data_IF_436762924357
#
_entry.id   IF_436762924357
#
_cell.length_a   1.000
_cell.length_b   1.000
_cell.length_c   1.000
_cell.angle_alpha   90.00
_cell.angle_beta   90.00
_cell.angle_gamma   90.00
#
_symmetry.space_group_name_H-M   'P 1'
#
loop_
_entity.id
_entity.type
_entity.pdbx_description
1 polymer ?
#
# COMPACT_ATOMS: atom_id res chain seq x y z
N UNK A 1 -18.74 -13.43 69.36
CA UNK A 1 -17.85 -12.56 68.26
C UNK A 1 -18.79 -11.12 68.09
N UNK A 2 -18.22 -10.19 68.05
CA UNK A 2 -18.65 -8.82 67.34
C UNK A 2 -18.15 -8.39 65.84
N UNK A 3 -19.27 -8.87 64.59
CA UNK A 3 -18.70 -8.87 63.72
C UNK A 3 -19.21 -7.12 62.72
N UNK A 4 -18.19 -6.48 63.83
CA UNK A 4 -18.33 -5.10 63.55
C UNK A 4 -17.47 -4.35 62.11
N UNK A 5 -17.17 -5.16 61.57
CA UNK A 5 -16.72 -5.18 60.00
C UNK A 5 -17.69 -4.31 59.42
N UNK A 6 -16.72 -2.82 58.98
CA UNK A 6 -17.52 -1.54 58.49
C UNK A 6 -17.78 -1.78 57.09
N UNK A 7 -19.15 -1.29 56.79
CA UNK A 7 -19.64 -1.55 55.13
C UNK A 7 -19.03 -0.21 54.86
N UNK A 8 -18.27 -0.84 53.01
CA UNK A 8 -17.76 0.17 52.57
C UNK A 8 -18.65 -0.08 50.94
N UNK A 9 -18.51 1.03 50.24
CA UNK A 9 -18.50 0.80 48.99
C UNK A 9 -17.70 2.34 47.71
N UNK A 10 -17.84 1.38 46.59
CA UNK A 10 -17.46 1.11 45.45
C UNK A 10 -18.06 2.70 44.54
N UNK A 11 -16.96 3.78 44.61
CA UNK A 11 -17.54 5.12 43.90
C UNK A 11 -16.67 4.89 42.70
N UNK A 12 -17.61 4.81 41.66
CA UNK A 12 -16.74 5.09 39.94
C UNK A 12 -17.73 6.09 39.23
N UNK A 13 -17.41 7.30 39.18
CA UNK A 13 -17.92 8.47 37.97
C UNK A 13 -17.72 7.90 36.59
N UNK A 14 -16.57 7.84 36.28
CA UNK A 14 -15.95 7.61 35.05
C UNK A 14 -16.52 6.77 34.12
N UNK A 15 -16.61 7.38 32.62
CA UNK A 15 -17.35 6.54 31.85
C UNK A 15 -16.48 6.20 30.20
N UNK A 16 -16.58 4.80 30.43
CA UNK A 16 -15.85 4.29 29.61
C UNK A 16 -16.01 4.63 28.04
N UNK A 17 -17.53 4.29 27.74
CA UNK A 17 -18.18 4.86 26.53
C UNK A 17 -17.92 4.14 25.09
N UNK A 18 -17.76 4.46 24.24
CA UNK A 18 -17.17 4.12 22.96
C UNK A 18 -15.98 4.39 22.79
N UNK A 19 -14.67 3.46 22.91
CA UNK A 19 -13.34 3.32 22.47
C UNK A 19 -12.92 2.88 20.44
N UNK A 20 -11.91 3.66 20.26
CA UNK A 20 -11.36 2.97 18.79
C UNK A 20 -10.42 1.84 18.95
N UNK A 21 -9.84 1.35 18.24
CA UNK A 21 -8.48 0.16 18.62
C UNK A 21 -7.13 0.91 18.13
N UNK A 22 -6.31 1.12 19.47
CA UNK A 22 -5.25 1.56 19.00
C UNK A 22 -5.14 2.81 19.94
N UNK A 23 -6.70 3.32 20.24
CA UNK A 23 -6.30 4.49 21.38
C UNK A 23 -5.60 4.27 22.92
N UNK A 24 -4.42 5.07 23.47
CA UNK A 24 -3.78 4.85 24.38
C UNK A 24 -4.86 3.81 25.65
N UNK A 25 -4.05 3.43 26.53
CA UNK A 25 -4.82 2.87 27.53
C UNK A 25 -5.35 3.96 28.71
N UNK A 26 -6.25 3.80 29.20
CA UNK A 26 -7.22 4.11 29.95
C UNK A 26 -6.82 3.97 31.21
N UNK A 27 -6.36 5.14 32.27
CA UNK A 27 -6.30 4.62 33.70
C UNK A 27 -8.22 4.76 34.13
N UNK A 28 -7.93 3.90 35.08
CA UNK A 28 -9.17 3.65 35.62
C UNK A 28 -9.54 4.00 37.33
N UNK A 29 -10.58 4.77 37.24
CA UNK A 29 -10.74 5.87 38.41
C UNK A 29 -11.56 5.58 39.77
N UNK A 30 -11.83 4.16 40.05
CA UNK A 30 -12.83 3.80 40.85
C UNK A 30 -11.75 3.99 42.47
N UNK A 31 -12.73 4.40 43.42
CA UNK A 31 -12.12 4.22 44.86
C UNK A 31 -13.09 3.60 45.64
N UNK A 32 -12.75 3.50 46.57
CA UNK A 32 -13.75 2.93 48.29
C UNK A 32 -13.55 4.13 49.35
N UNK A 33 -14.84 4.34 49.57
CA UNK A 33 -14.40 5.02 51.28
C UNK A 33 -13.85 4.70 52.54
N UNK A 34 -13.48 3.45 52.55
CA UNK A 34 -12.52 2.84 53.06
C UNK A 34 -11.12 3.23 52.78
N UNK A 35 -10.62 3.25 51.61
CA UNK A 35 -9.25 3.59 50.89
C UNK A 35 -8.68 2.74 50.48
N UNK A 36 -9.48 1.31 51.16
CA UNK A 36 -8.28 -0.02 49.85
C UNK A 36 -8.47 -0.29 48.56
N UNK A 37 -7.62 -0.96 48.39
CA UNK A 37 -7.70 -1.40 46.39
C UNK A 37 -8.48 -1.60 45.85
N UNK A 38 -8.98 -1.11 44.51
CA UNK A 38 -10.06 -1.83 43.76
C UNK A 38 -8.94 -2.81 42.98
N UNK A 39 -9.71 -3.62 42.94
CA UNK A 39 -9.25 -4.65 41.18
C UNK A 39 -10.93 -5.07 40.17
N UNK A 40 -9.84 -4.75 39.35
CA UNK A 40 -10.43 -5.04 38.12
C UNK A 40 -10.63 -5.78 37.36
N UNK A 41 -11.76 -6.56 36.69
CA UNK A 41 -12.52 -7.75 35.89
C UNK A 41 -12.74 -7.44 34.85
N UNK A 42 -12.35 -7.51 33.68
CA UNK A 42 -12.94 -8.29 32.81
C UNK A 42 -13.60 -8.80 31.80
N UNK A 43 -15.17 -8.89 31.68
CA UNK A 43 -15.69 -9.61 31.28
C UNK A 43 -14.74 -10.76 29.97
N UNK A 44 -14.18 -9.79 28.77
CA UNK A 44 -13.75 -10.63 28.02
C UNK A 44 -12.03 -9.76 27.59
N UNK A 45 -11.17 -10.36 27.61
CA UNK A 45 -9.85 -9.78 27.44
C UNK A 45 -9.08 -9.85 26.06
N UNK A 46 -10.01 -10.20 25.10
CA UNK A 46 -10.00 -10.10 23.72
C UNK A 46 -10.22 -9.13 23.02
N UNK A 47 -11.66 -8.53 24.00
CA UNK A 47 -11.98 -7.08 23.29
C UNK A 47 -11.50 -5.92 24.64
N UNK A 48 -11.07 -6.10 25.70
CA UNK A 48 -10.58 -5.02 26.56
C UNK A 48 -9.87 -5.88 28.09
N UNK A 49 -8.74 -5.50 27.75
CA UNK A 49 -8.25 -6.21 29.15
C UNK A 49 -7.80 -5.19 30.41
N UNK A 50 -7.09 -5.53 31.31
CA UNK A 50 -6.61 -5.03 32.88
C UNK A 50 -5.14 -4.96 32.91
N UNK A 51 -4.29 -4.40 32.76
CA UNK A 51 -3.04 -4.20 32.58
C UNK A 51 -2.31 -3.05 33.45
N UNK A 52 -1.59 -3.24 33.85
CA UNK A 52 -0.42 -2.24 34.77
C UNK A 52 0.01 -1.04 33.92
N UNK A 53 0.68 0.25 34.58
CA UNK A 53 1.08 1.37 33.87
C UNK A 53 2.35 1.13 32.54
N UNK A 54 2.60 0.06 32.56
CA UNK A 54 3.61 0.31 31.79
C UNK A 54 3.25 -1.22 30.44
N UNK A 55 1.69 -1.44 30.67
CA UNK A 55 1.16 -2.16 29.85
C UNK A 55 0.98 -3.69 29.46
N UNK A 56 1.69 -4.17 30.45
CA UNK A 56 1.89 -5.58 31.21
C UNK A 56 0.53 -6.20 31.89
N UNK A 57 -0.16 -7.49 31.51
CA UNK A 57 -0.82 -7.93 32.02
C UNK A 57 -0.75 -7.89 33.72
N UNK A 58 -2.09 -7.61 34.50
CA UNK A 58 -1.98 -7.99 35.95
C UNK A 58 -3.39 -7.30 36.03
N UNK A 59 -3.49 -8.46 36.97
CA UNK A 59 -4.55 -8.83 37.93
C UNK A 59 -4.88 -7.32 39.04
N UNK A 60 -4.04 -6.48 39.14
CA UNK A 60 -4.26 -5.60 40.09
C UNK A 60 -3.87 -4.02 39.23
N UNK A 61 -4.04 -4.29 38.35
CA UNK A 61 -3.71 -3.26 37.25
C UNK A 61 -4.83 -1.88 37.16
N UNK A 62 -4.37 -0.61 37.01
CA UNK A 62 -5.51 -0.27 36.74
C UNK A 62 -5.53 0.69 35.24
N UNK A 63 -5.27 0.83 34.40
CA UNK A 63 -5.43 0.70 33.08
C UNK A 63 -6.57 -0.50 32.34
N UNK A 64 -6.98 0.13 31.56
CA UNK A 64 -7.98 -0.33 30.77
C UNK A 64 -7.13 -0.38 29.21
N UNK A 65 -6.98 -1.32 28.51
CA UNK A 65 -6.16 -1.47 27.53
C UNK A 65 -7.11 -2.14 26.26
N UNK A 66 -7.37 -1.22 25.19
CA UNK A 66 -8.52 -2.35 23.90
C UNK A 66 -7.70 -2.98 23.68
N UNK A 67 -8.42 -4.28 22.95
CA UNK A 67 -7.52 -5.27 22.09
C UNK A 67 -8.18 -5.34 20.87
N UNK A 68 -9.16 -5.56 20.91
CA UNK A 68 -9.91 -5.56 19.77
C UNK A 68 -11.37 -5.49 19.75
N UNK A 69 -12.37 -5.47 18.28
CA UNK A 69 -13.72 -4.58 18.53
C UNK A 69 -14.97 -5.56 19.31
N UNK A 70 -15.13 -5.03 19.75
CA UNK A 70 -17.13 -5.63 20.10
C UNK A 70 -17.23 -5.15 21.53
N UNK A 71 -17.82 -5.65 22.64
CA UNK A 71 -18.05 -5.32 23.86
C UNK A 71 -17.76 -6.11 24.96
N UNK A 72 -17.15 -5.24 26.23
CA UNK A 72 -16.45 -5.97 27.07
C UNK A 72 -17.47 -4.93 28.48
N UNK A 73 -17.79 -5.85 29.55
CA UNK A 73 -17.91 -5.26 30.68
C UNK A 73 -16.48 -5.30 32.12
N UNK A 74 -16.59 -4.33 32.29
CA UNK A 74 -15.41 -3.90 33.27
C UNK A 74 -16.01 -3.89 34.53
N UNK A 75 -15.57 -4.70 35.71
CA UNK A 75 -16.16 -4.74 36.71
C UNK A 75 -15.42 -4.72 37.87
N UNK A 76 -15.17 -3.52 38.91
CA UNK A 76 -14.42 -3.04 39.46
C UNK A 76 -14.96 -3.65 41.25
N UNK A 77 -14.08 -3.93 42.16
CA UNK A 77 -14.42 -5.02 43.17
C UNK A 77 -13.33 -4.93 43.71
N UNK A 78 -14.05 -5.51 45.56
CA UNK A 78 -13.08 -5.32 46.76
C UNK A 78 -13.91 -5.95 47.24
N UNK A 79 -12.97 -6.79 47.86
CA UNK A 79 -13.03 -8.05 49.09
C UNK A 79 -13.32 -7.49 50.72
N UNK A 80 -12.83 -6.62 50.73
CA UNK A 80 -12.99 -6.36 51.95
C UNK A 80 -11.77 -6.41 53.11
N UNK A 81 -11.75 -6.76 54.18
CA UNK A 81 -10.53 -7.20 55.55
C UNK A 81 -11.27 -7.28 56.37
N UNK A 82 -10.16 -7.23 57.60
CA UNK A 82 -10.53 -7.78 59.05
C UNK A 82 -11.71 -6.89 59.37
N UNK A 83 -11.06 -5.19 58.42
CA UNK A 83 -12.06 -4.37 59.28
C UNK A 83 -13.32 -3.51 58.42
N UNK A 84 -13.35 -3.91 57.16
CA UNK A 84 -14.22 -3.68 56.37
C UNK A 84 -15.13 -5.33 56.05
N UNK A 85 -16.16 -4.95 55.29
CA UNK A 85 -16.89 -5.81 54.38
C UNK A 85 -16.69 -5.52 53.22
N UNK A 86 -16.90 -6.72 52.41
CA UNK A 86 -16.88 -6.93 50.94
C UNK A 86 -17.91 -5.63 50.56
N UNK A 87 -17.36 -4.36 49.34
CA UNK A 87 -18.68 -3.85 48.40
C UNK A 87 -18.72 -4.19 47.66
N UNK A 88 -20.45 -3.83 47.41
CA UNK A 88 -20.72 -4.42 46.37
C UNK A 88 -20.09 -3.83 44.77
N UNK A 89 -19.99 -5.06 43.88
CA UNK A 89 -18.89 -4.57 42.68
C UNK A 89 -20.01 -3.92 42.25
N UNK A 90 -19.19 -2.66 41.09
CA UNK A 90 -19.26 -1.71 39.76
C UNK A 90 -19.27 -2.36 38.57
N UNK A 91 -20.21 -2.56 37.97
CA UNK A 91 -19.76 -2.85 36.68
C UNK A 91 -20.27 -1.35 35.30
N UNK A 92 -19.30 -1.69 34.33
CA UNK A 92 -19.72 -0.49 33.65
C UNK A 92 -19.12 -1.38 32.31
N UNK A 93 -19.73 -0.68 30.66
CA UNK A 93 -19.77 -1.31 29.60
C UNK A 93 -18.64 -0.53 29.15
N UNK A 94 -17.75 -1.08 28.30
CA UNK A 94 -17.02 -0.37 27.03
C UNK A 94 -17.08 -0.92 25.78
N UNK A 95 -17.16 -0.20 24.57
CA UNK A 95 -17.47 -0.83 23.58
C UNK A 95 -16.11 -0.34 22.66
N UNK A 96 -15.53 -1.35 22.13
CA UNK A 96 -14.29 -1.31 21.10
C UNK A 96 -14.98 -1.35 19.81
N UNK A 97 -14.62 -0.16 19.18
CA UNK A 97 -14.99 0.22 17.73
C UNK A 97 -13.72 0.03 16.98
N UNK A 98 -13.57 -0.97 15.71
CA UNK A 98 -12.83 -1.04 14.67
C UNK A 98 -11.95 0.78 14.27
N UNK A 99 -10.56 0.59 14.38
CA UNK A 99 -10.25 1.88 13.70
C UNK A 99 -9.98 2.11 12.68
N UNK A 100 -10.09 3.38 11.89
CA UNK A 100 -9.54 3.59 10.38
C UNK A 100 -8.54 3.80 9.81
N UNK A 101 -7.76 3.04 8.78
CA UNK A 101 -6.90 3.57 8.50
C UNK A 101 -6.66 4.04 6.77
N UNK A 102 -5.59 4.57 6.54
CA UNK A 102 -5.39 4.79 5.54
C UNK A 102 -4.39 4.29 4.92
N UNK A 103 -4.07 4.24 3.33
CA UNK A 103 -3.02 3.81 2.45
C UNK A 103 -2.21 4.85 2.32
N UNK A 104 -0.91 4.81 2.74
CA UNK A 104 -0.23 5.80 2.69
C UNK A 104 1.26 5.48 1.99
N UNK A 105 1.95 6.26 0.84
CA UNK A 105 3.26 6.09 0.54
C UNK A 105 4.32 7.19 1.08
N UNK A 106 5.34 6.38 1.64
CA UNK A 106 7.02 7.28 1.62
C UNK A 106 6.85 8.60 0.73
N UNK A 107 6.50 9.98 1.45
CA UNK A 107 7.05 11.09 0.05
C UNK A 107 5.32 11.06 -0.17
N UNK A 108 4.49 10.91 -0.25
CA UNK A 108 3.07 11.45 -0.21
C UNK A 108 2.99 11.35 -2.23
N UNK A 109 3.24 11.24 -3.28
CA UNK A 109 3.82 10.74 -4.53
C UNK A 109 2.48 9.70 -4.75
N UNK A 110 1.79 9.83 -5.53
CA UNK A 110 0.39 9.45 -6.40
C UNK A 110 0.57 8.98 -8.03
N UNK A 111 2.42 9.47 -8.05
CA UNK A 111 2.16 8.82 -9.52
C UNK A 111 3.61 7.92 -9.40
N UNK A 112 3.93 7.12 -10.12
CA UNK A 112 5.08 5.92 -10.17
C UNK A 112 5.61 6.39 -11.69
N UNK A 113 6.74 6.37 -11.33
CA UNK A 113 8.04 6.27 -12.45
C UNK A 113 7.28 5.83 -13.85
N UNK A 114 7.87 6.46 -14.78
CA UNK A 114 7.39 5.66 -16.40
C UNK A 114 8.58 4.62 -16.44
N UNK A 115 7.95 3.69 -17.03
CA UNK A 115 8.14 2.32 -17.40
C UNK A 115 8.15 2.22 -19.01
N UNK A 116 9.55 1.44 -19.10
CA UNK A 116 9.52 1.02 -20.82
C UNK A 116 9.13 -0.48 -20.50
N UNK A 117 8.24 -0.90 -21.63
CA UNK A 117 8.20 -2.23 -21.85
C UNK A 117 9.07 -3.71 -22.27
N UNK A 118 10.45 -3.25 -21.72
CA UNK A 118 11.27 -4.07 -22.02
C UNK A 118 12.03 -4.05 -20.57
N UNK A 119 11.75 -3.14 -19.65
CA UNK A 119 12.61 -3.07 -18.23
C UNK A 119 12.44 -4.12 -17.52
N UNK A 120 12.02 -5.37 -17.48
CA UNK A 120 11.38 -6.61 -16.80
C UNK A 120 10.67 -6.25 -15.67
N UNK A 121 10.23 -6.98 -14.71
CA UNK A 121 9.48 -7.05 -13.45
C UNK A 121 10.01 -5.78 -12.86
N UNK A 122 8.87 -5.24 -12.22
CA UNK A 122 9.09 -4.29 -11.63
C UNK A 122 8.48 -4.42 -9.86
N UNK A 123 9.13 -4.47 -8.82
CA UNK A 123 8.46 -4.55 -7.36
C UNK A 123 8.52 -2.99 -7.16
N UNK A 124 6.55 -3.33 -6.84
CA UNK A 124 6.21 -2.20 -6.67
C UNK A 124 6.43 -2.19 -4.50
N UNK A 125 7.96 -1.94 -4.58
CA UNK A 125 8.50 -1.73 -3.48
C UNK A 125 8.73 -0.10 -3.25
N UNK A 126 8.07 0.40 -2.96
CA UNK A 126 8.30 0.92 -1.56
C UNK A 126 7.49 1.57 -1.03
N UNK A 127 7.30 1.28 0.43
CA UNK A 127 6.82 1.67 1.41
C UNK A 127 5.53 2.63 1.34
N UNK A 128 4.49 1.68 0.55
CA UNK A 128 3.19 1.66 0.27
C UNK A 128 2.63 0.83 1.71
N UNK A 129 2.32 1.07 2.74
CA UNK A 129 1.52 0.59 3.86
C UNK A 129 0.40 1.06 4.10
N UNK A 130 -0.32 0.45 4.96
CA UNK A 130 -1.25 0.97 5.63
C UNK A 130 -1.54 1.12 6.80
N UNK A 131 -1.64 2.56 7.27
CA UNK A 131 -1.32 2.97 8.77
C UNK A 131 -2.78 3.69 9.50
N UNK A 132 -2.76 3.59 10.93
CA UNK A 132 -4.11 3.87 11.69
C UNK A 132 -4.20 5.20 11.47
N UNK A 133 -5.39 5.81 10.61
CA UNK A 133 -5.51 7.36 10.60
C UNK A 133 -5.65 8.08 11.70
N UNK A 134 -5.43 7.59 13.21
CA UNK A 134 -5.42 8.56 14.35
C UNK A 134 -4.22 8.69 15.23
N UNK A 135 -3.54 7.30 15.07
CA UNK A 135 -2.14 7.36 15.82
C UNK A 135 -0.93 7.42 14.64
N UNK A 136 -0.97 7.12 13.28
CA UNK A 136 -0.23 7.17 12.42
C UNK A 136 0.32 5.30 12.82
N UNK A 137 0.13 5.14 13.49
CA UNK A 137 1.06 3.40 13.48
C UNK A 137 0.61 2.57 12.19
N UNK A 138 2.00 1.85 11.81
CA UNK A 138 1.74 0.65 10.70
C UNK A 138 1.01 -0.22 11.08
N UNK A 139 -0.23 -0.42 10.58
CA UNK A 139 -1.00 -1.54 10.85
C UNK A 139 -0.96 -2.99 10.45
N UNK A 140 0.69 -3.08 9.80
CA UNK A 140 0.84 -4.91 9.45
C UNK A 140 0.02 -4.99 8.65
N UNK A 141 -0.94 -4.48 8.29
CA UNK A 141 -1.88 -5.61 7.35
C UNK A 141 -1.88 -5.92 5.77
N UNK A 142 -1.85 -6.31 4.97
CA UNK A 142 -1.28 -6.95 3.43
C UNK A 142 -2.07 -6.04 2.46
N UNK A 143 -1.48 -6.07 1.73
CA UNK A 143 -2.11 -4.93 0.67
C UNK A 143 -2.61 -5.62 -0.28
N UNK A 144 -3.91 -5.40 -1.43
CA UNK A 144 -3.91 -5.77 -2.72
C UNK A 144 -3.72 -4.96 -3.90
N UNK A 145 -3.41 -4.90 -4.87
CA UNK A 145 -3.08 -4.37 -6.23
C UNK A 145 -4.28 -4.77 -7.01
N UNK A 146 -4.51 -3.89 -8.10
CA UNK A 146 -5.09 -4.18 -9.53
C UNK A 146 -4.72 -3.04 -10.22
N UNK A 147 -4.41 -3.64 -11.60
CA UNK A 147 -4.73 -2.94 -12.85
C UNK A 147 -5.60 -2.22 -13.69
N UNK A 148 -6.38 -1.77 -13.95
CA UNK A 148 -7.65 -1.49 -14.97
C UNK A 148 -7.27 -1.43 -16.08
N UNK A 149 -5.64 -1.61 -16.44
CA UNK A 149 -5.48 -2.16 -17.79
C UNK A 149 -4.46 -3.63 -17.79
N UNK A 150 -4.52 -4.75 -17.70
CA UNK A 150 -3.46 -5.48 -17.42
C UNK A 150 -2.54 -5.52 -19.40
N UNK A 151 -3.26 -5.24 -20.29
CA UNK A 151 -2.76 -5.29 -21.70
C UNK A 151 -1.70 -4.39 -21.63
N UNK A 152 -1.08 -3.61 -20.51
CA UNK A 152 -0.33 -2.31 -20.54
C UNK A 152 0.77 -2.28 -19.17
N UNK A 153 -0.22 -3.37 -18.01
CA UNK A 153 0.82 -3.36 -16.50
C UNK A 153 -0.06 -4.50 -16.38
N UNK A 154 0.31 -6.01 -16.26
CA UNK A 154 0.13 -6.88 -15.46
C UNK A 154 0.20 -6.83 -13.82
N UNK A 155 -0.33 -7.14 -12.94
CA UNK A 155 -0.15 -7.08 -11.83
C UNK A 155 0.18 -8.74 -11.37
N UNK A 156 1.29 -8.83 -10.20
CA UNK A 156 1.46 -10.54 -10.43
C UNK A 156 2.09 -10.64 -9.10
N UNK A 157 2.05 -12.18 -8.69
CA UNK A 157 2.93 -12.46 -7.24
C UNK A 157 2.47 -11.74 -5.98
N UNK A 158 1.23 -11.68 -6.10
CA UNK A 158 0.65 -11.81 -4.60
C UNK A 158 0.46 -10.02 -4.89
N UNK A 159 0.27 -9.52 -5.63
CA UNK A 159 -0.05 -7.93 -6.30
C UNK A 159 1.00 -7.35 -5.61
N UNK A 160 2.05 -7.57 -5.44
CA UNK A 160 2.94 -6.12 -4.87
C UNK A 160 4.29 -6.23 -6.72
N UNK A 161 4.36 -7.02 -7.25
CA UNK A 161 4.68 -6.68 -8.54
C UNK A 161 4.07 -6.54 -10.14
N UNK A 162 4.81 -5.40 -10.15
CA UNK A 162 4.16 -5.04 -11.81
C UNK A 162 4.89 -5.44 -13.11
N UNK A 163 4.29 -5.91 -14.01
CA UNK A 163 5.15 -6.11 -15.35
C UNK A 163 4.45 -5.62 -16.41
N UNK A 164 5.66 -4.55 -16.86
CA UNK A 164 4.96 -4.09 -17.86
C UNK A 164 4.84 -4.90 -19.33
N UNK A 165 3.51 -4.81 -19.76
CA UNK A 165 3.39 -5.49 -21.51
C UNK A 165 2.86 -4.82 -22.79
N UNK A 166 2.57 -3.64 -22.60
CA UNK A 166 2.70 -2.48 -23.42
C UNK A 166 2.37 -1.32 -23.85
N UNK A 167 2.89 -0.07 -24.18
CA UNK A 167 2.45 0.95 -24.44
C UNK A 167 1.43 1.65 -24.14
N UNK A 168 1.33 2.45 -22.92
CA UNK A 168 0.26 3.02 -22.99
C UNK A 168 -0.04 3.21 -21.41
N UNK A 169 -1.37 4.25 -21.40
CA UNK A 169 -1.32 4.17 -19.26
C UNK A 169 -2.16 3.18 -18.86
N UNK A 170 -2.08 2.63 -17.47
CA UNK A 170 -2.75 1.83 -16.77
C UNK A 170 -2.61 2.64 -15.34
N UNK A 171 -4.20 2.64 -14.44
CA UNK A 171 -4.49 2.76 -13.31
C UNK A 171 -3.94 1.68 -12.00
N UNK A 172 -2.95 1.50 -11.14
CA UNK A 172 -2.89 0.43 -10.24
C UNK A 172 -3.53 1.27 -8.76
N UNK A 173 -4.73 0.47 -8.76
CA UNK A 173 -5.33 0.53 -7.52
C UNK A 173 -4.95 -0.56 -6.08
N UNK A 174 -4.51 0.18 -5.33
CA UNK A 174 -3.59 -0.52 -4.08
C UNK A 174 -5.12 -0.44 -2.93
N UNK A 175 -5.23 -1.43 -2.23
CA UNK A 175 -6.77 -1.63 -1.61
C UNK A 175 -6.30 -2.17 -0.27
N UNK A 176 -7.13 -2.07 0.65
CA UNK A 176 -6.66 -3.20 2.51
C UNK A 176 -8.32 -3.26 2.55
N UNK A 177 -8.51 -4.27 3.17
CA UNK A 177 -10.07 -4.69 3.13
C UNK A 177 -10.31 -4.78 4.60
N UNK A 178 -9.51 -4.13 5.32
CA UNK A 178 -9.55 -4.37 6.85
C UNK A 178 -9.46 -5.48 7.77
N UNK A 179 -9.50 -5.65 8.63
CA UNK A 179 -9.93 -7.32 9.83
C UNK A 179 -10.83 -6.84 11.26
N UNK A 180 -10.55 -7.71 12.11
CA UNK A 180 -11.32 -7.72 13.12
C UNK A 180 -11.09 -6.42 14.04
N UNK A 181 -10.06 -5.49 13.39
CA UNK A 181 -9.36 -4.09 14.51
C UNK A 181 -9.41 -3.16 13.34
N UNK A 182 -9.30 -3.35 12.52
CA UNK A 182 -9.57 -2.26 11.26
C UNK A 182 -10.68 -2.25 10.43
N UNK A 183 -10.96 -1.16 10.17
CA UNK A 183 -12.04 -0.76 8.80
C UNK A 183 -11.87 -0.82 7.43
N UNK A 184 -12.14 -1.56 6.56
CA UNK A 184 -11.45 -1.19 5.20
C UNK A 184 -10.71 0.24 4.74
N UNK A 185 -9.74 0.21 4.34
CA UNK A 185 -9.25 1.64 3.77
C UNK A 185 -9.58 2.27 2.19
N UNK A 186 -9.76 3.24 2.15
CA UNK A 186 -10.16 4.14 1.34
C UNK A 186 -9.10 3.32 -0.24
N UNK A 187 -9.04 2.81 -1.44
CA UNK A 187 -8.56 2.52 -2.26
C UNK A 187 -8.00 3.27 -2.72
N UNK A 188 -6.39 3.89 -3.25
CA UNK A 188 -5.38 4.38 -3.70
C UNK A 188 -5.17 4.17 -4.81
N UNK A 189 -5.39 4.97 -5.81
CA UNK A 189 -5.18 4.56 -7.09
C UNK A 189 -3.60 5.35 -7.28
N UNK A 190 -3.20 4.82 -8.11
CA UNK A 190 -1.64 5.31 -8.65
C UNK A 190 -1.39 4.82 -10.26
N UNK A 191 -1.46 6.44 -10.90
CA UNK A 191 -1.52 6.29 -12.65
C UNK A 191 -0.15 6.05 -13.19
N UNK A 192 0.25 4.98 -14.10
CA UNK A 192 1.65 4.48 -14.48
C UNK A 192 1.11 4.77 -16.21
N UNK A 193 2.49 5.11 -16.67
CA UNK A 193 2.85 5.21 -17.99
C UNK A 193 3.70 4.05 -18.62
N UNK A 194 3.52 3.31 -19.47
CA UNK A 194 4.65 2.33 -20.15
C UNK A 194 4.93 2.98 -21.51
N UNK A 195 5.90 3.16 -21.57
CA UNK A 195 6.68 3.54 -22.89
C UNK A 195 6.99 2.28 -23.85
N UNK A 196 6.53 2.57 -25.11
CA UNK A 196 7.82 1.65 -26.14
C UNK A 196 9.28 1.65 -25.64
N UNK A 197 9.91 0.66 -25.45
CA UNK A 197 11.67 0.56 -25.19
C UNK A 197 11.96 1.13 -27.07
N UNK A 198 11.87 2.44 -27.66
CA UNK A 198 13.02 2.49 -28.42
C UNK A 198 14.16 1.60 -28.77
N UNK A 199 14.09 0.61 -29.38
CA UNK A 199 15.26 -0.33 -29.23
C UNK A 199 16.63 1.12 -29.64
N UNK A 200 16.58 2.03 -29.54
CA UNK A 200 17.27 2.52 -29.66
C UNK A 200 17.42 3.67 -28.64
N UNK A 201 18.20 3.55 -27.33
CA UNK A 201 17.75 4.06 -26.39
C UNK A 201 18.45 6.20 -26.70
N UNK A 202 17.85 6.78 -26.24
CA UNK A 202 18.38 8.16 -26.42
C UNK A 202 20.16 8.65 -25.70
N UNK A 203 20.14 7.67 -24.91
CA UNK A 203 21.91 7.29 -25.05
C UNK A 203 22.60 7.06 -26.20
N UNK A 204 22.21 7.27 -27.32
CA UNK A 204 22.71 7.37 -28.65
C UNK A 204 22.99 8.69 -29.07
N UNK A 205 22.92 9.64 -27.81
CA UNK A 205 23.19 10.99 -28.17
C UNK A 205 25.09 11.60 -28.82
N UNK A 206 25.88 10.25 -29.09
CA UNK A 206 26.85 10.40 -30.03
C UNK A 206 26.76 9.59 -31.40
N UNK A 207 25.58 8.84 -31.65
CA UNK A 207 25.34 8.58 -32.95
C UNK A 207 24.99 9.05 -33.82
N UNK A 208 26.01 9.47 -35.00
CA UNK A 208 26.54 10.31 -35.95
C UNK A 208 25.34 10.10 -37.20
N UNK A 209 25.19 8.99 -37.51
CA UNK A 209 24.22 8.36 -38.29
C UNK A 209 23.48 6.73 -37.96
N UNK A 210 22.20 6.82 -38.05
CA UNK A 210 21.12 5.43 -37.78
C UNK A 210 20.70 5.31 -39.04
N UNK A 211 21.03 3.86 -39.47
CA UNK A 211 20.43 3.67 -40.59
C UNK A 211 19.26 2.08 -40.58
N UNK A 212 18.21 2.33 -40.97
CA UNK A 212 17.00 1.43 -40.05
C UNK A 212 16.42 0.75 -41.42
N UNK A 213 16.59 -0.50 -41.76
CA UNK A 213 15.82 -1.19 -43.04
C UNK A 213 14.94 -1.27 -43.42
N UNK A 214 14.21 -0.83 -41.63
CA UNK A 214 12.75 -1.31 -41.40
C UNK A 214 12.13 0.37 -41.64
N UNK A 215 12.64 1.19 -42.00
CA UNK A 215 12.04 2.65 -42.17
C UNK A 215 13.01 3.14 -42.52
N UNK A 216 13.23 2.99 -43.94
CA UNK A 216 14.04 3.54 -45.20
C UNK A 216 13.40 5.59 -45.57
N UNK A 217 12.43 5.42 -45.36
CA UNK A 217 11.86 7.10 -44.91
C UNK A 217 12.22 7.77 -43.66
N UNK A 218 12.22 7.54 -43.04
CA UNK A 218 12.81 8.18 -40.92
C UNK A 218 11.71 8.43 -40.82
N UNK A 219 10.30 8.07 -41.14
CA UNK A 219 9.25 8.71 -40.64
C UNK A 219 8.95 8.35 -39.33
N UNK A 220 9.80 6.96 -38.61
CA UNK A 220 9.85 6.17 -37.61
C UNK A 220 8.50 5.21 -37.52
N UNK A 221 7.96 4.71 -38.36
CA UNK A 221 7.22 4.14 -38.53
C UNK A 221 7.82 2.86 -39.48
N UNK A 222 7.19 1.48 -39.16
CA UNK A 222 8.06 0.77 -40.08
C UNK A 222 7.27 0.37 -41.40
N UNK A 223 7.89 0.36 -42.41
CA UNK A 223 7.03 0.53 -44.28
C UNK A 223 6.18 -0.36 -44.33
N UNK A 224 5.40 0.43 -44.63
CA UNK A 224 3.74 -0.61 -45.25
C UNK A 224 4.20 -1.45 -46.00
N UNK A 225 3.48 -2.87 -45.51
CA UNK A 225 3.90 -3.91 -46.82
C UNK A 225 3.46 -3.44 -48.05
N UNK A 226 3.98 -3.01 -49.10
CA UNK A 226 4.12 -2.09 -50.31
C UNK A 226 4.89 -1.35 -50.81
N UNK A 227 4.84 -0.31 -49.54
CA UNK A 227 5.55 0.70 -49.79
C UNK A 227 7.31 0.82 -50.76
N UNK A 228 7.72 -0.25 -50.32
CA UNK A 228 8.80 -0.55 -51.24
C UNK A 228 8.50 -1.76 -52.27
N UNK A 229 8.49 -2.01 -53.57
CA UNK A 229 8.38 -3.40 -54.25
C UNK A 229 9.91 -3.70 -53.68
N UNK A 230 9.90 -5.31 -53.70
CA UNK A 230 11.01 -6.38 -53.96
C UNK A 230 11.61 -5.97 -54.69
N UNK A 231 13.40 -5.59 -54.73
CA UNK A 231 14.09 -5.57 -55.69
C UNK A 231 13.71 -3.86 -55.99
N UNK A 232 13.04 -3.32 -55.59
CA UNK A 232 13.39 -1.90 -55.51
C UNK A 232 14.64 -0.97 -55.37
N UNK A 233 15.29 -0.57 -56.46
CA UNK A 233 16.49 0.46 -55.80
C UNK A 233 16.41 1.42 -54.59
N UNK A 234 16.65 1.13 -53.91
CA UNK A 234 17.04 2.46 -52.76
C UNK A 234 18.00 3.72 -53.17
N UNK A 235 17.88 4.62 -53.40
CA UNK A 235 18.80 5.71 -54.00
C UNK A 235 19.24 6.57 -52.52
N UNK A 236 17.84 6.87 -51.63
CA UNK A 236 18.34 7.43 -50.24
C UNK A 236 17.52 6.97 -48.82
N UNK A 237 18.81 6.69 -48.23
CA UNK A 237 18.41 6.28 -46.79
C UNK A 237 18.45 7.42 -45.68
N UNK A 238 17.12 7.76 -45.28
CA UNK A 238 17.24 8.73 -44.01
C UNK A 238 18.05 7.98 -42.52
N UNK A 239 18.91 8.98 -42.24
CA UNK A 239 19.01 8.90 -41.24
C UNK A 239 18.30 9.72 -40.03
N UNK A 240 18.00 8.43 -38.80
CA UNK A 240 17.15 8.16 -38.03
C UNK A 240 17.94 9.19 -36.66
N UNK A 241 19.42 9.24 -36.43
CA UNK A 241 20.22 9.73 -35.41
C UNK A 241 19.78 11.20 -35.42
N UNK A 242 18.61 11.68 -36.02
CA UNK A 242 18.28 12.95 -35.65
C UNK A 242 19.57 14.60 -36.60
N UNK A 243 20.53 13.54 -36.98
CA UNK A 243 21.98 14.68 -37.10
C UNK A 243 21.59 15.09 -38.61
N UNK A 244 20.86 14.24 -39.31
CA UNK A 244 20.47 14.21 -40.54
C UNK A 244 21.51 14.17 -41.84
N UNK A 245 22.61 13.16 -41.39
CA UNK A 245 23.64 12.48 -42.40
C UNK A 245 22.47 11.31 -43.19
N UNK A 246 21.84 11.80 -43.93
CA UNK A 246 21.04 10.75 -45.38
C UNK A 246 22.40 10.54 -46.04
N UNK A 247 21.89 8.94 -46.25
CA UNK A 247 22.89 8.44 -47.31
C UNK A 247 22.15 8.74 -48.62
N UNK A 248 22.91 8.56 -49.80
CA UNK A 248 22.55 9.24 -50.91
C UNK A 248 23.63 8.33 -52.16
N UNK A 249 22.77 7.54 -53.26
CA UNK A 249 23.77 7.18 -53.99
C UNK A 249 23.45 7.36 -55.18
N UNK A 250 24.43 8.03 -56.00
CA UNK A 250 23.61 8.82 -57.39
C UNK A 250 23.72 8.20 -59.05
N UNK A 251 24.40 6.71 -58.54
CA UNK A 251 24.23 5.99 -59.33
C UNK A 251 23.34 4.63 -59.17
N UNK A 252 22.76 4.50 -60.40
CA UNK A 252 21.55 3.78 -60.22
C UNK A 252 21.89 2.06 -60.08
N UNK A 253 23.39 1.99 -60.45
CA UNK A 253 24.05 0.28 -60.77
C UNK A 253 24.14 -0.11 -59.04
N UNK A 254 24.59 0.72 -58.53
CA UNK A 254 24.93 0.75 -57.16
C UNK A 254 23.71 1.70 -55.67
N UNK A 255 22.89 1.22 -56.70
CA UNK A 255 21.60 1.40 -55.63
C UNK A 255 21.58 0.10 -54.52
N UNK A 256 21.30 0.02 -53.26
CA UNK A 256 20.87 -1.45 -52.82
C UNK A 256 19.56 -1.19 -52.99
N UNK A 257 19.26 -3.01 -52.81
CA UNK A 257 17.62 -3.44 -53.33
C UNK A 257 17.55 -3.66 -52.26
N UNK A 258 16.10 -3.36 -51.98
CA UNK A 258 14.84 -3.69 -50.65
C UNK A 258 14.59 -5.14 -51.11
N UNK A 259 14.77 -5.86 -49.53
CA UNK A 259 14.13 -7.39 -49.76
C UNK A 259 12.67 -6.88 -49.17
N UNK A 260 12.12 -8.63 -49.63
CA UNK A 260 10.84 -8.21 -49.25
C UNK A 260 10.52 -8.79 -48.15
N UNK A 261 11.98 -9.19 -47.21
CA UNK A 261 11.88 -9.06 -45.72
C UNK A 261 11.92 -8.09 -44.42
N UNK A 262 12.27 -6.88 -45.38
CA UNK A 262 12.37 -5.44 -44.66
C UNK A 262 14.09 -5.25 -44.10
N UNK A 263 14.88 -5.73 -45.55
CA UNK A 263 16.19 -5.18 -45.04
C UNK A 263 17.10 -4.48 -46.91
N UNK A 264 17.80 -4.27 -46.91
CA UNK A 264 18.62 -3.89 -47.75
C UNK A 264 20.00 -4.76 -48.38
N UNK A 265 20.03 -5.52 -49.93
CA UNK A 265 21.03 -5.86 -50.55
C UNK A 265 22.10 -4.65 -50.99
N UNK A 266 23.04 -5.07 -50.76
CA UNK A 266 24.51 -4.38 -51.41
C UNK A 266 25.01 -5.71 -52.40
N UNK A 267 25.06 -4.76 -53.45
CA UNK A 267 25.46 -5.62 -54.52
C UNK A 267 27.41 -4.88 -54.76
#
# INVERSE_FOLDING_TARGET
IDDTQQAQTITWSQTLGSRAFGVADLNLTASTNSGLPITYLSSDSTVAKIVNGSGADDVNGTYLQVIGAGTATITATQAGNGQYQAASPVAKSVTVTKANQEIVTNGGSTTLPAMTKDNGDFEFVPAIKSRNSSTLANTGLGLTYSSDNSAVVEVTGSGAKLTPKGPGTATITVSQSGDATYNPASPKPFDITVTENSPYSDSLSDLELWLDGKDINGDQLPESPGSFLANAKVSTWADRSGNGNTLAQSQTLNHPTYESSGGLTFD
#
